data_IF_274975318203
#
_entry.id   IF_274975318203
#
_cell.length_a   1.000
_cell.length_b   1.000
_cell.length_c   1.000
_cell.angle_alpha   90.00
_cell.angle_beta   90.00
_cell.angle_gamma   90.00
#
_symmetry.space_group_name_H-M   'P 1'
#
loop_
_entity.id
_entity.type
_entity.pdbx_description
1 polymer ?
#
# COMPACT_ATOMS: atom_id res chain seq x y z
N UNK A 1 -0.68 -9.34 -40.23
CA UNK A 1 -1.84 -9.19 -41.17
C UNK A 1 -3.06 -8.36 -40.69
N UNK A 2 -3.53 -7.41 -41.51
CA UNK A 2 -4.15 -5.81 -41.14
C UNK A 2 -6.14 -6.66 -41.13
N UNK A 3 -6.38 -6.11 -39.96
CA UNK A 3 -8.09 -6.77 -39.90
C UNK A 3 -8.53 -5.43 -39.76
N UNK A 4 -9.75 -4.64 -39.93
CA UNK A 4 -10.56 -4.18 -40.33
C UNK A 4 -11.80 -4.57 -39.89
N UNK A 5 -12.19 -3.99 -38.32
CA UNK A 5 -13.18 -4.29 -37.66
C UNK A 5 -14.10 -3.37 -37.59
N UNK A 6 -15.63 -3.78 -37.17
CA UNK A 6 -16.63 -2.78 -36.85
C UNK A 6 -16.66 -3.04 -35.81
N UNK A 7 -17.47 -2.03 -34.85
CA UNK A 7 -18.07 -1.76 -33.51
C UNK A 7 -19.30 -1.96 -33.89
N UNK A 8 -19.63 -3.46 -32.91
CA UNK A 8 -21.05 -3.71 -33.38
C UNK A 8 -22.06 -2.18 -32.73
N UNK A 9 -23.33 -2.19 -32.62
CA UNK A 9 -23.81 -1.00 -32.53
C UNK A 9 -24.95 -1.96 -31.10
N UNK A 10 -24.93 -1.14 -30.00
CA UNK A 10 -25.18 -1.81 -28.54
C UNK A 10 -24.40 -2.94 -27.92
N UNK A 11 -23.11 -2.94 -28.36
CA UNK A 11 -22.45 -3.85 -28.14
C UNK A 11 -21.51 -3.28 -26.29
N UNK A 12 -21.03 -4.32 -25.78
CA UNK A 12 -20.13 -4.00 -24.39
C UNK A 12 -19.36 -2.74 -24.93
N UNK A 13 -18.87 -1.98 -24.03
CA UNK A 13 -18.11 -1.11 -23.93
C UNK A 13 -16.63 -1.46 -23.89
N UNK A 14 -16.60 -2.70 -23.84
CA UNK A 14 -14.95 -3.35 -24.04
C UNK A 14 -15.11 -4.23 -24.88
N UNK A 15 -13.98 -4.70 -25.62
CA UNK A 15 -13.52 -6.10 -26.75
C UNK A 15 -12.27 -6.67 -25.87
N UNK A 16 -12.51 -7.75 -26.26
CA UNK A 16 -12.02 -8.89 -26.30
C UNK A 16 -10.96 -9.30 -26.99
N UNK A 17 -9.28 -8.99 -26.76
CA UNK A 17 -9.11 -9.47 -27.85
C UNK A 17 -8.60 -10.73 -27.77
N UNK A 18 -7.84 -11.90 -29.21
CA UNK A 18 -7.98 -13.24 -28.82
C UNK A 18 -6.80 -13.39 -28.20
N UNK A 19 -6.23 -12.53 -27.27
CA UNK A 19 -5.22 -13.23 -25.97
C UNK A 19 -5.86 -12.72 -24.65
N UNK A 20 -7.45 -12.48 -24.64
CA UNK A 20 -7.77 -12.11 -23.34
C UNK A 20 -7.55 -10.25 -23.12
N UNK A 21 -6.52 -9.81 -23.44
CA UNK A 21 -6.59 -8.21 -23.30
C UNK A 21 -8.22 -7.51 -23.70
N UNK A 22 -8.50 -6.62 -22.82
CA UNK A 22 -9.79 -5.75 -22.59
C UNK A 22 -9.03 -4.18 -23.36
N UNK A 23 -9.92 -3.75 -23.93
CA UNK A 23 -9.66 -2.33 -24.60
C UNK A 23 -10.85 -1.77 -24.21
N UNK A 24 -11.01 -0.55 -23.11
CA UNK A 24 -12.00 0.45 -23.34
C UNK A 24 -12.38 1.37 -24.49
N UNK A 25 -13.24 0.84 -24.82
CA UNK A 25 -13.93 1.23 -26.42
C UNK A 25 -15.87 2.48 -25.66
N UNK A 26 -15.27 3.04 -24.83
CA UNK A 26 -16.68 3.87 -24.15
C UNK A 26 -16.68 4.97 -24.79
N UNK A 27 -15.13 5.50 -25.30
CA UNK A 27 -15.02 6.42 -26.38
C UNK A 27 -15.26 6.03 -27.49
N UNK A 28 -15.45 5.48 -27.91
CA UNK A 28 -15.56 5.27 -29.64
C UNK A 28 -16.87 5.38 -29.95
N UNK A 29 -17.13 6.17 -31.21
CA UNK A 29 -18.41 6.55 -31.77
C UNK A 29 -19.19 4.87 -32.47
N UNK A 30 -20.25 5.12 -32.41
CA UNK A 30 -20.80 4.04 -32.83
C UNK A 30 -20.81 4.00 -34.92
N UNK A 31 -21.11 2.64 -34.32
CA UNK A 31 -20.78 2.12 -36.25
C UNK A 31 -19.82 2.92 -37.03
N UNK A 32 -19.03 3.03 -36.06
CA UNK A 32 -17.60 3.44 -36.92
C UNK A 32 -16.44 2.32 -37.00
N UNK A 33 -15.51 2.40 -37.65
CA UNK A 33 -14.34 0.84 -37.54
C UNK A 33 -12.99 1.72 -37.15
N UNK A 34 -12.05 0.30 -37.04
CA UNK A 34 -10.89 0.48 -36.37
C UNK A 34 -10.12 -0.61 -37.23
N UNK A 35 -8.98 -0.38 -37.24
CA UNK A 35 -8.05 -0.86 -37.83
C UNK A 35 -7.28 -1.93 -36.78
N UNK A 36 -6.82 -2.68 -37.07
CA UNK A 36 -5.98 -3.65 -35.93
C UNK A 36 -4.62 -4.18 -37.00
N UNK A 37 -3.64 -3.97 -36.17
CA UNK A 37 -2.80 -4.22 -36.55
C UNK A 37 -1.65 -5.25 -35.35
N UNK A 38 -1.46 -6.86 -35.88
CA UNK A 38 -1.20 -7.57 -34.78
C UNK A 38 -2.23 -7.57 -33.84
N UNK A 39 -1.85 -7.12 -32.60
CA UNK A 39 -2.90 -6.82 -31.31
C UNK A 39 -3.36 -5.49 -30.98
N UNK A 40 -2.53 -4.64 -31.63
CA UNK A 40 -2.53 -3.04 -31.65
C UNK A 40 -3.66 -2.46 -32.56
N UNK A 41 -4.51 -1.75 -31.92
CA UNK A 41 -5.23 -0.84 -32.32
C UNK A 41 -4.75 0.57 -32.70
N UNK A 42 -4.20 0.80 -34.36
CA UNK A 42 -3.49 1.73 -34.93
C UNK A 42 -4.63 2.97 -35.51
N UNK A 43 -6.02 2.86 -35.47
CA UNK A 43 -6.81 3.83 -36.14
C UNK A 43 -7.90 3.52 -35.57
N UNK A 44 -8.94 4.56 -34.49
CA UNK A 44 -10.53 3.96 -34.48
C UNK A 44 -11.39 5.96 -34.79
N UNK A 45 -12.44 5.23 -35.06
CA UNK A 45 -13.58 5.82 -35.07
C UNK A 45 -13.38 6.70 -36.61
N UNK A 46 -13.19 5.67 -37.40
CA UNK A 46 -13.16 5.83 -38.96
C UNK A 46 -14.59 5.11 -39.58
N UNK A 47 -14.21 5.95 -41.11
CA UNK A 47 -15.85 5.74 -42.08
C UNK A 47 -14.93 4.38 -42.62
N UNK A 48 -15.54 3.12 -43.19
CA UNK A 48 -15.08 2.17 -44.12
C UNK A 48 -13.74 2.91 -44.93
N UNK A 49 -14.49 4.23 -45.83
CA UNK A 49 -13.29 4.31 -46.61
C UNK A 49 -11.93 4.71 -46.01
N UNK A 50 -12.03 5.23 -44.76
CA UNK A 50 -11.02 5.77 -44.03
C UNK A 50 -10.69 4.26 -43.55
N UNK A 51 -10.79 3.31 -42.83
CA UNK A 51 -10.35 2.38 -42.24
C UNK A 51 -9.52 1.59 -43.41
N UNK A 52 -10.22 1.63 -44.85
CA UNK A 52 -9.60 1.11 -46.54
C UNK A 52 -8.29 2.10 -46.98
N UNK A 53 -8.40 3.26 -46.51
CA UNK A 53 -7.29 3.86 -46.47
C UNK A 53 -6.03 3.64 -46.04
N UNK A 54 -6.47 3.75 -44.79
CA UNK A 54 -5.14 3.26 -43.49
C UNK A 54 -4.70 2.06 -44.11
N UNK A 55 -5.58 1.22 -44.37
CA UNK A 55 -5.09 -0.16 -44.29
C UNK A 55 -4.01 -0.02 -45.52
N UNK A 56 -4.42 0.34 -47.20
CA UNK A 56 -3.52 0.97 -48.01
C UNK A 56 -2.62 1.56 -47.82
N UNK A 57 -2.09 2.55 -47.05
CA UNK A 57 -1.34 2.95 -47.00
C UNK A 57 -0.26 3.09 -45.48
N UNK A 58 -0.66 1.96 -45.10
CA UNK A 58 0.02 1.66 -44.16
C UNK A 58 1.74 0.90 -43.69
N UNK A 59 1.61 0.18 -45.22
CA UNK A 59 2.77 0.01 -45.81
C UNK A 59 4.35 0.58 -44.97
N UNK A 60 4.33 2.13 -45.17
CA UNK A 60 5.53 2.67 -44.82
C UNK A 60 5.41 3.26 -43.05
N UNK A 61 4.13 3.79 -43.24
CA UNK A 61 3.62 4.28 -41.57
C UNK A 61 3.84 3.36 -40.31
N UNK A 62 3.44 1.78 -40.69
CA UNK A 62 3.78 1.31 -39.29
C UNK A 62 4.44 1.16 -39.04
N UNK A 63 5.65 1.31 -39.75
CA UNK A 63 7.34 1.59 -39.32
C UNK A 63 7.93 2.63 -38.29
N UNK A 64 7.12 3.38 -38.87
CA UNK A 64 7.52 5.28 -38.22
C UNK A 64 6.64 5.26 -36.97
N UNK A 65 5.29 3.99 -37.06
CA UNK A 65 4.53 3.89 -35.59
C UNK A 65 5.30 3.19 -34.36
N UNK A 66 5.91 2.23 -34.87
CA UNK A 66 6.44 1.38 -34.26
C UNK A 66 7.63 2.28 -33.59
N UNK A 67 8.51 2.91 -34.77
CA UNK A 67 10.10 3.83 -33.98
C UNK A 67 9.24 4.75 -32.69
N UNK A 68 8.06 5.53 -33.19
CA UNK A 68 7.19 6.55 -32.40
C UNK A 68 6.44 5.77 -31.02
N UNK A 69 6.32 4.90 -30.98
CA UNK A 69 5.76 3.96 -30.12
C UNK A 69 7.61 3.17 -28.85
N UNK A 70 8.13 3.21 -30.04
CA UNK A 70 9.23 2.60 -29.32
C UNK A 70 10.15 3.83 -28.57
N UNK A 71 10.04 5.01 -29.39
CA UNK A 71 10.88 6.40 -29.09
C UNK A 71 10.21 6.91 -27.63
N UNK A 72 8.09 6.47 -27.39
CA UNK A 72 7.47 6.84 -26.26
C UNK A 72 7.91 5.64 -25.13
N UNK A 73 8.18 4.33 -25.82
CA UNK A 73 8.60 3.65 -24.40
C UNK A 73 9.68 3.60 -24.13
N UNK A 74 10.70 4.43 -24.85
CA UNK A 74 12.36 4.78 -24.22
C UNK A 74 12.14 6.41 -23.44
N UNK A 75 11.14 7.05 -23.45
CA UNK A 75 10.51 8.05 -23.12
C UNK A 75 10.55 7.79 -21.53
N UNK A 76 11.79 7.35 -20.39
CA UNK A 76 11.60 7.15 -18.99
C UNK A 76 11.93 5.88 -18.87
N UNK A 77 13.05 5.55 -19.11
CA UNK A 77 13.87 4.70 -18.19
C UNK A 77 13.67 4.94 -16.81
N UNK A 78 12.72 4.41 -16.16
CA UNK A 78 12.00 4.76 -14.85
C UNK A 78 13.09 4.37 -13.72
N UNK A 79 13.66 5.30 -13.18
CA UNK A 79 14.77 5.81 -12.55
C UNK A 79 14.89 4.69 -11.02
N UNK A 80 15.78 4.02 -11.00
CA UNK A 80 15.80 3.42 -9.82
C UNK A 80 15.83 4.38 -8.55
N UNK A 81 15.12 3.90 -7.63
CA UNK A 81 15.08 4.33 -6.66
C UNK A 81 16.15 4.08 -5.26
N UNK A 82 17.38 5.01 -5.37
CA UNK A 82 18.16 4.73 -4.03
C UNK A 82 18.22 5.50 -3.43
N UNK A 83 18.27 5.14 -1.49
CA UNK A 83 18.54 6.43 -0.79
C UNK A 83 19.59 6.97 -0.94
N UNK A 84 19.75 8.02 0.19
CA UNK A 84 20.98 9.23 0.21
C UNK A 84 21.86 8.45 0.93
N UNK A 85 22.99 8.41 0.05
CA UNK A 85 24.15 7.61 1.08
C UNK A 85 24.15 8.34 2.26
N UNK A 86 23.90 7.97 3.72
CA UNK A 86 24.17 8.52 4.80
C UNK A 86 25.91 9.26 4.92
N UNK A 87 25.70 10.52 5.10
CA UNK A 87 26.84 10.81 4.54
C UNK A 87 27.82 10.85 6.06
N UNK A 88 27.43 10.98 7.46
CA UNK A 88 28.09 10.42 8.55
C UNK A 88 27.14 9.42 9.00
N UNK A 89 27.77 8.13 9.63
CA UNK A 89 27.20 7.00 10.04
C UNK A 89 27.52 7.57 11.73
N UNK A 90 26.22 7.78 12.34
CA UNK A 90 26.19 8.02 14.13
C UNK A 90 25.84 6.80 14.58
N UNK A 91 26.34 6.62 15.96
CA UNK A 91 25.92 5.18 16.88
C UNK A 91 25.89 5.86 18.56
N UNK A 92 25.01 6.12 19.21
CA UNK A 92 24.96 6.25 20.43
C UNK A 92 24.42 5.50 21.29
N UNK A 93 25.14 4.19 20.56
CA UNK A 93 24.47 3.04 22.05
C UNK A 93 25.31 2.64 22.99
N UNK A 94 25.41 1.83 23.75
CA UNK A 94 26.09 1.51 24.98
C UNK A 94 27.11 0.65 23.93
N UNK A 95 28.62 1.04 24.40
CA UNK A 95 29.86 -0.11 24.17
C UNK A 95 29.37 -1.23 23.83
N UNK A 96 30.04 -2.12 22.92
CA UNK A 96 30.10 -3.68 22.51
C UNK A 96 30.93 -4.03 22.55
N UNK A 97 32.14 -3.38 22.86
CA UNK A 97 33.61 -3.93 23.13
C UNK A 97 34.63 -3.30 21.88
N UNK A 98 33.90 -2.82 21.14
CA UNK A 98 34.52 -2.28 19.80
C UNK A 98 35.14 -0.98 20.18
N UNK A 99 36.12 -0.77 20.39
CA UNK A 99 37.18 0.41 20.25
C UNK A 99 38.96 0.71 19.56
N UNK A 100 38.98 1.08 19.43
CA UNK A 100 40.76 1.60 18.41
C UNK A 100 41.89 -0.04 18.91
N UNK A 101 41.47 -0.04 20.43
CA UNK A 101 42.53 -1.19 20.86
C UNK A 101 41.68 -2.69 20.52
N UNK A 102 40.34 -3.04 20.34
CA UNK A 102 39.29 -4.01 19.93
C UNK A 102 38.50 -3.95 18.94
N UNK A 103 39.38 -4.51 17.67
CA UNK A 103 38.77 -4.01 16.30
C UNK A 103 37.74 -5.33 16.20
N UNK A 104 36.81 -5.44 15.26
CA UNK A 104 35.93 -6.41 14.84
C UNK A 104 36.62 -6.88 13.70
N UNK A 105 36.83 -8.56 13.68
CA UNK A 105 36.88 -9.26 12.38
C UNK A 105 36.41 -10.29 12.39
N UNK A 106 36.31 -10.68 11.10
CA UNK A 106 36.03 -11.64 10.75
C UNK A 106 35.79 -13.15 11.78
N UNK A 107 36.33 -13.71 12.62
CA UNK A 107 36.00 -14.50 13.72
C UNK A 107 35.55 -14.07 14.69
N UNK A 108 35.28 -12.85 15.14
CA UNK A 108 34.08 -12.37 15.68
C UNK A 108 33.08 -12.57 15.88
N UNK A 109 32.46 -12.15 14.40
CA UNK A 109 31.38 -12.33 13.84
C UNK A 109 30.78 -14.16 13.84
N UNK A 110 31.75 -14.58 13.78
CA UNK A 110 31.52 -16.21 13.46
C UNK A 110 31.29 -16.46 15.04
N UNK A 111 31.93 -15.95 16.19
CA UNK A 111 31.95 -16.86 17.05
C UNK A 111 30.51 -15.50 18.39
N UNK A 112 30.51 -14.46 17.87
CA UNK A 112 29.43 -14.06 18.25
C UNK A 112 28.09 -14.25 18.04
N UNK A 113 27.54 -14.38 16.64
CA UNK A 113 26.73 -14.33 15.63
C UNK A 113 26.43 -15.57 15.46
N UNK A 114 27.34 -16.22 15.47
CA UNK A 114 27.04 -17.80 14.73
C UNK A 114 26.61 -17.80 13.57
N UNK A 115 27.11 -17.35 12.28
CA UNK A 115 26.87 -17.26 11.21
C UNK A 115 27.56 -18.11 10.75
N UNK A 116 26.65 -19.18 9.55
CA UNK A 116 27.21 -20.44 8.66
C UNK A 116 28.50 -19.61 7.69
N UNK A 117 28.65 -18.97 7.41
CA UNK A 117 30.17 -18.10 7.12
C UNK A 117 30.34 -16.73 6.83
N UNK A 118 31.66 -16.33 6.77
CA UNK A 118 31.63 -14.59 6.23
C UNK A 118 32.58 -14.85 4.94
N UNK A 119 31.95 -13.80 4.13
CA UNK A 119 33.21 -13.25 3.39
C UNK A 119 33.56 -11.88 3.31
N UNK A 120 34.53 -11.98 3.56
CA UNK A 120 35.31 -10.20 3.70
C UNK A 120 36.07 -9.92 2.67
N UNK A 121 35.60 -9.04 1.79
CA UNK A 121 36.83 -8.74 0.14
C UNK A 121 37.42 -7.95 0.07
N UNK A 122 38.52 -7.90 -0.43
CA UNK A 122 39.58 -7.13 -0.77
C UNK A 122 39.20 -5.68 -0.86
N UNK A 123 39.58 -4.69 0.06
CA UNK A 123 38.87 -3.84 -0.76
C UNK A 123 40.46 -2.94 -0.88
N UNK A 124 39.97 -1.95 -1.45
CA UNK A 124 41.13 -0.88 -1.78
C UNK A 124 41.40 0.37 -1.19
N UNK A 125 40.41 0.52 0.23
CA UNK A 125 41.02 0.97 1.54
C UNK A 125 41.05 0.01 2.58
N UNK A 126 42.34 0.30 3.60
CA UNK A 126 41.94 -1.08 4.23
C UNK A 126 41.36 -0.45 5.97
N UNK A 127 41.53 1.27 5.79
CA UNK A 127 40.85 1.76 6.44
C UNK A 127 39.24 1.89 6.86
N UNK A 128 38.36 1.76 5.44
CA UNK A 128 37.15 1.99 5.12
C UNK A 128 36.82 0.39 5.72
N UNK A 129 37.15 -0.24 5.27
CA UNK A 129 37.28 -1.96 5.18
C UNK A 129 37.10 -2.10 6.76
N UNK A 130 38.04 -1.46 7.33
CA UNK A 130 38.27 -1.81 8.89
C UNK A 130 36.78 -0.92 9.74
N UNK A 131 36.52 0.27 9.35
CA UNK A 131 35.16 0.91 9.91
C UNK A 131 34.19 0.02 9.84
N UNK A 132 33.79 -0.43 8.24
CA UNK A 132 32.52 -1.30 8.04
C UNK A 132 32.20 -2.59 8.97
N UNK A 133 33.50 -2.81 9.36
CA UNK A 133 33.81 -4.04 10.16
C UNK A 133 32.74 -3.49 11.54
N UNK A 134 33.74 -2.40 11.88
CA UNK A 134 33.40 -2.47 13.43
C UNK A 134 31.73 -1.75 13.41
N UNK A 135 31.35 -0.78 12.31
CA UNK A 135 29.87 -0.28 12.38
C UNK A 135 29.16 -1.90 12.26
N UNK A 136 29.36 -2.75 11.57
CA UNK A 136 28.85 -3.98 10.80
C UNK A 136 28.40 -4.25 12.66
N UNK A 137 29.61 -5.19 12.79
CA UNK A 137 29.27 -5.70 13.93
C UNK A 137 28.41 -5.08 15.37
N UNK A 138 28.83 -3.53 15.65
CA UNK A 138 28.11 -2.82 16.14
C UNK A 138 26.53 -2.98 15.79
N UNK A 139 26.05 -3.07 14.31
CA UNK A 139 24.45 -2.94 14.42
C UNK A 139 23.93 -4.26 15.05
N UNK A 140 24.87 -5.52 14.32
CA UNK A 140 24.29 -6.65 14.36
C UNK A 140 23.82 -6.95 16.11
N UNK A 141 24.85 -6.31 16.93
CA UNK A 141 24.79 -6.38 18.36
C UNK A 141 23.13 -5.47 18.88
N UNK A 142 23.41 -4.37 18.01
CA UNK A 142 21.78 -3.20 18.36
C UNK A 142 20.87 -4.03 17.96
N UNK A 143 20.85 -4.75 17.16
CA UNK A 143 19.62 -5.29 16.08
C UNK A 143 19.33 -6.90 17.73
N UNK A 144 20.24 -7.31 17.82
CA UNK A 144 19.85 -7.99 19.21
C UNK A 144 19.34 -7.61 20.26
N UNK A 145 20.28 -6.09 20.27
CA UNK A 145 19.00 -5.80 21.55
C UNK A 145 17.56 -5.25 21.11
N UNK A 146 17.31 -4.64 20.10
CA UNK A 146 16.09 -4.03 19.69
C UNK A 146 14.89 -5.00 19.50
N UNK A 147 15.50 -6.41 19.70
CA UNK A 147 14.86 -7.72 19.57
C UNK A 147 14.91 -8.31 20.66
N UNK A 148 15.68 -8.04 21.56
CA UNK A 148 15.46 -8.86 22.98
C UNK A 148 16.11 -10.43 23.03
N UNK A 149 17.16 -10.41 21.95
CA UNK A 149 17.39 -11.64 21.80
C UNK A 149 18.91 -12.18 21.80
N UNK A 150 19.66 -13.46 22.22
CA UNK A 150 20.77 -13.85 22.27
C UNK A 150 21.86 -13.28 21.13
N UNK A 151 22.79 -12.71 20.99
CA UNK A 151 23.06 -12.39 19.47
C UNK A 151 23.55 -13.39 18.88
N UNK A 152 23.69 -14.82 18.88
CA UNK A 152 23.66 -15.83 18.18
C UNK A 152 22.79 -16.09 17.41
N UNK A 153 21.64 -15.86 17.68
CA UNK A 153 20.18 -15.83 17.21
C UNK A 153 19.80 -15.29 15.88
N UNK A 154 20.74 -13.95 15.86
CA UNK A 154 21.06 -13.08 14.56
C UNK A 154 21.68 -13.71 13.29
N UNK A 155 22.15 -14.67 13.56
CA UNK A 155 22.23 -15.94 12.63
C UNK A 155 21.07 -16.96 12.67
N UNK A 156 19.84 -16.59 12.79
CA UNK A 156 18.57 -17.90 12.10
C UNK A 156 19.22 -19.10 12.32
N UNK A 157 20.05 -19.26 13.48
CA UNK A 157 20.21 -20.88 13.79
C UNK A 157 20.99 -21.25 12.98
N UNK A 158 22.38 -20.39 12.67
CA UNK A 158 23.63 -21.08 11.97
C UNK A 158 22.90 -20.96 10.59
N UNK A 159 22.02 -20.69 9.65
CA UNK A 159 21.46 -20.62 8.27
C UNK A 159 22.47 -19.29 7.63
N UNK A 160 22.24 -17.95 8.34
CA UNK A 160 22.63 -17.21 7.86
C UNK A 160 23.98 -16.83 7.68
N UNK A 161 24.46 -16.61 6.66
CA UNK A 161 25.99 -15.73 6.37
C UNK A 161 26.17 -14.35 5.77
N UNK A 162 27.10 -14.00 6.04
CA UNK A 162 27.42 -12.61 5.74
C UNK A 162 28.68 -12.61 4.86
N UNK A 163 28.21 -11.13 4.09
CA UNK A 163 29.13 -10.83 3.28
C UNK A 163 29.61 -9.07 3.34
N UNK A 164 30.90 -8.49 3.06
CA UNK A 164 31.47 -7.34 3.02
C UNK A 164 32.32 -6.90 1.68
N UNK A 165 31.60 -6.26 1.25
CA UNK A 165 32.43 -6.15 0.13
C UNK A 165 32.96 -6.77 -1.34
N UNK A 166 32.76 -8.23 -1.07
CA UNK A 166 32.83 -9.12 -1.86
C UNK A 166 32.08 -9.43 -2.97
N UNK A 167 30.82 -9.22 -2.82
CA UNK A 167 29.75 -9.01 -3.97
C UNK A 167 28.92 -8.18 -4.26
N UNK A 168 29.38 -7.23 -4.87
CA UNK A 168 28.97 -6.11 -5.94
C UNK A 168 27.89 -6.52 -7.03
N UNK A 169 26.77 -6.05 -6.56
CA UNK A 169 25.94 -5.98 -8.48
C UNK A 169 25.88 -4.16 -8.07
N UNK A 170 26.22 -4.07 -9.27
CA UNK A 170 26.27 -2.15 -9.79
C UNK A 170 24.91 -1.97 -9.49
N UNK A 171 25.31 -0.79 -8.37
CA UNK A 171 24.28 0.27 -7.46
C UNK A 171 23.20 -0.90 -6.52
N UNK A 172 23.45 -1.91 -6.10
CA UNK A 172 22.83 -2.10 -4.91
C UNK A 172 23.63 -1.67 -3.73
N UNK A 173 22.96 -1.43 -3.05
CA UNK A 173 23.71 -0.42 -1.48
C UNK A 173 23.92 -1.85 -0.55
N UNK A 174 22.79 -2.60 -0.65
CA UNK A 174 23.00 -3.58 0.71
C UNK A 174 21.97 -4.75 -0.07
N UNK A 175 21.62 -6.30 -0.12
CA UNK A 175 20.64 -7.07 -0.73
C UNK A 175 21.56 -8.28 0.03
N UNK A 176 20.15 -9.09 0.31
CA UNK A 176 19.81 -10.58 0.88
C UNK A 176 19.69 -11.32 -0.70
N UNK A 177 20.86 -12.46 -0.88
CA UNK A 177 20.24 -13.22 -1.40
C UNK A 177 19.63 -14.83 -0.70
N UNK A 178 18.38 -15.13 -1.58
CA UNK A 178 18.18 -16.15 -0.98
C UNK A 178 18.20 -17.42 -0.97
N UNK A 179 19.11 -17.46 -2.27
CA UNK A 179 19.92 -19.07 -2.58
C UNK A 179 20.96 -19.57 -1.96
N UNK A 180 21.73 -18.18 -1.49
CA UNK A 180 23.03 -18.60 -0.45
C UNK A 180 22.66 -17.97 0.94
N UNK A 181 21.83 -17.64 1.28
CA UNK A 181 21.35 -16.98 2.41
C UNK A 181 22.26 -16.27 2.97
N UNK A 182 22.73 -15.43 2.25
CA UNK A 182 23.90 -14.61 2.65
C UNK A 182 23.07 -13.16 2.81
N UNK A 183 23.33 -11.87 3.23
CA UNK A 183 23.29 -10.74 3.52
C UNK A 183 24.65 -10.06 3.10
N UNK A 184 24.90 -9.71 1.66
CA UNK A 184 25.99 -8.48 0.94
C UNK A 184 25.58 -6.97 1.60
N UNK A 185 26.56 -6.75 2.04
CA UNK A 185 26.96 -5.05 2.75
C UNK A 185 27.61 -4.71 1.55
N UNK A 186 27.65 -3.35 0.70
CA UNK A 186 28.29 -3.04 -0.26
C UNK A 186 29.15 -1.95 0.51
N UNK A 187 30.31 -2.14 1.00
CA UNK A 187 31.04 -1.14 1.41
C UNK A 187 30.35 0.08 2.55
N UNK A 188 31.18 1.36 3.17
CA UNK A 188 29.90 2.35 3.09
C UNK A 188 28.47 2.23 2.73
N UNK A 189 28.37 2.33 1.43
CA UNK A 189 27.05 2.43 0.49
C UNK A 189 25.99 1.29 1.40
N UNK A 190 26.51 0.21 1.94
CA UNK A 190 25.48 -0.43 3.24
C UNK A 190 24.85 -0.12 3.91
N UNK A 191 25.82 1.03 4.86
CA UNK A 191 25.07 1.68 5.85
C UNK A 191 23.71 2.32 6.03
N UNK A 192 22.70 1.97 7.16
CA UNK A 192 21.65 1.97 7.40
C UNK A 192 20.73 1.22 6.61
N UNK A 193 21.06 0.31 5.98
CA UNK A 193 19.90 -0.67 5.63
C UNK A 193 20.20 -2.27 5.86
N UNK A 194 20.97 -2.36 7.20
CA UNK A 194 21.46 -3.85 7.46
C UNK A 194 20.12 -4.37 8.32
N UNK A 195 18.82 -3.87 8.86
CA UNK A 195 17.93 -4.37 9.30
C UNK A 195 16.67 -4.53 8.06
N UNK A 196 16.52 -3.92 7.36
CA UNK A 196 16.08 -4.21 6.22
C UNK A 196 16.14 -5.57 5.26
N UNK A 197 17.40 -5.52 5.27
CA UNK A 197 18.45 -7.28 4.68
C UNK A 197 18.18 -8.16 5.52
N UNK A 198 18.04 -8.13 6.97
CA UNK A 198 17.68 -9.08 8.18
C UNK A 198 16.80 -9.36 8.03
N UNK A 199 15.60 -8.49 7.91
CA UNK A 199 14.24 -8.54 7.55
C UNK A 199 13.53 -9.88 6.71
N UNK A 200 14.49 -9.51 5.31
CA UNK A 200 14.16 -10.54 4.19
C UNK A 200 14.87 -11.38 4.43
N UNK A 201 15.85 -11.87 5.26
CA UNK A 201 16.68 -13.11 5.62
C UNK A 201 15.59 -13.75 6.69
N UNK A 202 14.88 -13.16 7.59
CA UNK A 202 13.77 -13.69 8.75
C UNK A 202 12.80 -14.11 7.84
N UNK A 203 12.39 -13.45 6.74
CA UNK A 203 11.23 -13.74 6.11
C UNK A 203 11.21 -15.18 5.04
N UNK A 204 12.84 -15.13 4.91
CA UNK A 204 12.83 -16.17 4.02
C UNK A 204 13.55 -17.57 4.36
N UNK A 205 13.84 -17.46 5.50
CA UNK A 205 14.72 -18.39 5.96
C UNK A 205 13.54 -19.17 7.39
N UNK A 206 12.82 -18.52 7.46
CA UNK A 206 11.55 -18.97 8.53
C UNK A 206 10.56 -19.83 7.39
N UNK A 207 10.74 -19.19 6.55
CA UNK A 207 9.80 -20.07 5.38
C UNK A 207 10.25 -21.46 4.82
N UNK A 208 11.24 -21.70 4.90
CA UNK A 208 12.52 -22.46 4.60
C UNK A 208 11.70 -23.70 6.05
N UNK A 209 11.97 -23.12 7.07
CA UNK A 209 12.17 -24.08 8.06
C UNK A 209 10.46 -24.51 8.44
N UNK A 210 9.61 -23.64 7.89
CA UNK A 210 8.07 -24.17 8.43
C UNK A 210 7.94 -24.76 6.71
N UNK A 211 8.34 -24.83 5.82
CA UNK A 211 7.43 -24.94 4.76
C UNK A 211 8.27 -26.57 4.29
N UNK A 212 9.85 -26.62 4.90
CA UNK A 212 10.98 -27.87 4.46
C UNK A 212 11.35 -27.46 2.71
N UNK A 213 11.35 -26.97 1.65
CA UNK A 213 11.44 -26.75 0.55
C UNK A 213 11.08 -25.54 -0.17
N UNK A 214 11.80 -25.04 -0.89
CA UNK A 214 12.04 -23.63 -1.78
C UNK A 214 13.09 -22.82 -1.62
N UNK A 215 13.63 -22.29 -2.66
CA UNK A 215 14.76 -21.66 -2.42
C UNK A 215 14.06 -19.82 -2.52
N UNK A 216 13.22 -19.85 -2.94
CA UNK A 216 12.78 -18.37 -3.45
C UNK A 216 10.73 -18.33 -2.58
N UNK A 217 10.94 -18.70 -0.94
CA UNK A 217 9.89 -19.23 -0.50
C UNK A 217 10.09 -18.16 0.23
N UNK A 218 8.91 -17.27 0.57
CA UNK A 218 8.44 -16.24 1.77
C UNK A 218 7.37 -16.60 2.67
N UNK A 219 7.83 -16.33 3.78
CA UNK A 219 6.72 -16.51 4.63
C UNK A 219 5.48 -15.65 4.56
N UNK A 220 5.61 -14.21 4.31
CA UNK A 220 4.74 -13.02 3.96
C UNK A 220 3.73 -13.77 2.95
N UNK A 221 4.30 -14.43 2.01
CA UNK A 221 3.58 -15.12 1.02
C UNK A 221 2.65 -16.58 1.20
N UNK A 222 2.96 -16.58 2.92
CA UNK A 222 2.47 -18.13 2.51
C UNK A 222 1.34 -18.06 3.36
N UNK A 223 -0.16 -19.04 2.74
CA UNK A 223 -0.96 -18.46 3.52
C UNK A 223 -1.29 -19.98 4.54
N UNK A 224 0.15 -20.03 5.24
CA UNK A 224 0.51 -21.14 6.85
C UNK A 224 0.04 -20.11 7.69
N UNK A 225 -0.94 -20.57 9.13
CA UNK A 225 -1.47 -20.07 10.31
C UNK A 225 -0.24 -20.08 10.95
N UNK A 226 1.35 -20.61 10.70
CA UNK A 226 2.14 -20.49 11.31
C UNK A 226 3.65 -20.22 10.91
N UNK A 227 4.05 -19.43 12.18
CA UNK A 227 3.26 -18.60 13.06
C UNK A 227 1.94 -17.81 13.18
N UNK A 228 1.00 -18.24 13.83
CA UNK A 228 -0.47 -17.60 13.75
C UNK A 228 0.05 -15.76 13.92
N UNK A 229 1.12 -15.22 14.44
CA UNK A 229 1.11 -13.82 14.15
C UNK A 229 1.64 -13.33 12.87
N UNK A 230 2.18 -13.92 11.61
CA UNK A 230 2.44 -13.71 10.58
C UNK A 230 1.47 -13.31 9.29
N UNK A 231 0.07 -13.67 9.24
CA UNK A 231 -0.59 -13.47 8.47
C UNK A 231 -1.13 -12.26 9.80
N UNK A 232 -0.96 -12.39 10.99
CA UNK A 232 -1.97 -10.97 11.39
C UNK A 232 -0.80 -9.49 11.00
N UNK A 233 0.31 -9.53 10.90
CA UNK A 233 1.36 -8.74 10.86
C UNK A 233 0.89 -8.55 9.30
N UNK A 234 1.26 -9.10 8.19
CA UNK A 234 0.25 -9.15 6.94
C UNK A 234 -0.78 -8.23 6.38
N UNK A 235 -1.51 -8.53 7.09
CA UNK A 235 -3.22 -8.19 7.24
C UNK A 235 -3.13 -6.64 7.74
N UNK A 236 -2.42 -6.61 9.03
CA UNK A 236 -1.81 -4.91 9.58
C UNK A 236 -1.64 -3.94 8.39
N UNK A 237 -0.54 -4.66 7.88
CA UNK A 237 0.45 -4.04 6.60
C UNK A 237 -0.48 -3.81 5.23
N UNK A 238 -1.27 -4.53 4.74
CA UNK A 238 -2.04 -4.14 4.00
C UNK A 238 -3.40 -3.88 4.50
N UNK A 239 -4.12 -3.65 5.20
CA UNK A 239 -5.04 -3.50 5.43
C UNK A 239 -5.84 -2.47 6.69
N UNK A 240 -6.64 -2.10 6.61
CA UNK A 240 -6.89 -1.27 8.47
C UNK A 240 -8.37 -1.21 7.94
N UNK A 241 -9.37 -0.62 9.30
CA UNK A 241 -10.44 -0.63 9.02
C UNK A 241 -10.71 1.25 9.13
N UNK A 242 -12.00 0.63 8.73
CA UNK A 242 -12.16 2.40 8.36
C UNK A 242 -12.24 2.93 9.33
N UNK A 243 -12.28 4.39 8.95
CA UNK A 243 -12.08 5.23 9.82
C UNK A 243 -13.67 6.13 10.20
N UNK A 244 -14.29 6.73 11.19
CA UNK A 244 -15.16 7.41 11.38
C UNK A 244 -15.46 8.53 10.48
N UNK A 245 -14.71 8.74 10.17
CA UNK A 245 -15.22 10.00 8.62
C UNK A 245 -15.47 9.32 7.20
N UNK A 246 -15.12 7.66 6.74
CA UNK A 246 -15.19 7.18 6.01
C UNK A 246 -16.34 6.91 5.91
N UNK A 247 -16.64 6.11 7.96
CA UNK A 247 -18.14 5.79 7.77
C UNK A 247 -19.45 7.07 7.82
N UNK A 248 -18.75 8.22 8.63
CA UNK A 248 -19.64 9.46 7.96
C UNK A 248 -19.95 9.55 6.39
N UNK A 249 -19.32 9.88 5.47
CA UNK A 249 -19.15 9.63 4.56
C UNK A 249 -20.48 9.03 3.60
N UNK A 250 -19.62 7.44 4.16
CA UNK A 250 -20.99 6.51 3.39
C UNK A 250 -22.61 6.66 3.81
N UNK A 251 -22.24 6.75 5.02
CA UNK A 251 -23.83 7.44 5.64
C UNK A 251 -24.07 8.03 4.99
N UNK A 252 -23.61 9.20 4.82
CA UNK A 252 -23.98 10.22 4.28
C UNK A 252 -24.47 9.94 2.64
N UNK A 253 -23.42 9.50 2.08
CA UNK A 253 -23.56 9.21 0.59
C UNK A 253 -25.38 8.25 0.58
N UNK A 254 -25.26 7.18 1.07
CA UNK A 254 -26.58 6.36 1.60
C UNK A 254 -27.57 7.28 1.51
N UNK A 255 -27.78 8.15 2.65
CA UNK A 255 -28.90 9.11 2.75
C UNK A 255 -29.22 9.92 1.95
N UNK A 256 -27.92 10.46 1.30
CA UNK A 256 -28.39 11.22 -0.21
C UNK A 256 -29.61 10.73 -1.26
N UNK A 257 -28.60 9.43 -1.79
CA UNK A 257 -29.53 8.94 -2.21
C UNK A 257 -31.25 8.02 -2.22
N UNK A 258 -30.88 8.15 -0.37
CA UNK A 258 -32.65 7.55 0.18
C UNK A 258 -32.87 8.80 -0.01
N UNK A 259 -32.56 10.37 -0.24
CA UNK A 259 -33.25 11.83 0.17
C UNK A 259 -33.68 11.46 -1.43
N UNK A 260 -32.36 11.09 -2.19
CA UNK A 260 -33.13 11.70 -4.05
C UNK A 260 -34.27 10.57 -4.19
N UNK A 261 -34.60 9.55 -3.47
CA UNK A 261 -36.36 9.10 -3.57
C UNK A 261 -37.68 9.80 -3.40
N UNK A 262 -36.72 10.78 -2.64
CA UNK A 262 -38.26 11.96 -1.87
C UNK A 262 -38.93 12.45 -3.37
N UNK A 263 -37.79 12.82 -4.14
CA UNK A 263 -38.24 13.77 -5.45
C UNK A 263 -39.38 12.76 -5.96
N UNK A 264 -39.13 11.61 -6.31
CA UNK A 264 -39.94 10.81 -7.41
C UNK A 264 -41.02 10.85 -6.29
N UNK A 265 -41.21 10.11 -5.11
CA UNK A 265 -42.47 10.26 -4.28
C UNK A 265 -43.04 11.59 -4.03
N UNK A 266 -42.17 12.45 -3.78
CA UNK A 266 -43.22 13.78 -3.69
C UNK A 266 -43.97 14.07 -5.54
N UNK A 267 -43.76 14.01 -6.29
CA UNK A 267 -44.23 13.77 -7.82
C UNK A 267 -45.36 12.75 -7.69
N UNK A 268 -45.07 11.57 -7.42
CA UNK A 268 -46.27 10.36 -6.78
C UNK A 268 -47.28 10.86 -6.19
N UNK A 269 -47.08 11.60 -5.01
CA UNK A 269 -47.78 12.00 -4.22
C UNK A 269 -48.80 13.26 -4.47
N UNK A 270 -48.26 14.04 -4.96
CA UNK A 270 -48.81 15.08 -5.59
C UNK A 270 -48.17 15.31 -7.21
N UNK A 271 -48.99 15.05 -8.14
CA UNK A 271 -48.96 15.14 -9.47
C UNK A 271 -49.55 16.70 -10.04
N UNK A 272 -50.13 17.22 -9.54
CA UNK A 272 -50.74 18.39 -9.67
C UNK A 272 -49.35 18.89 -10.92
N UNK A 273 -49.24 19.30 -12.20
CA UNK A 273 -48.87 20.26 -12.34
C UNK A 273 -47.64 20.33 -12.35
N UNK A 274 -46.75 18.86 -12.21
CA UNK A 274 -45.08 18.93 -11.47
C UNK A 274 -44.77 19.76 -9.69
N UNK A 275 -46.12 19.89 -9.23
CA UNK A 275 -45.94 20.31 -7.65
C UNK A 275 -44.95 20.08 -7.04
N UNK A 276 -44.85 18.38 -6.68
CA UNK A 276 -44.41 17.61 -5.93
C UNK A 276 -42.91 17.74 -6.44
N UNK A 277 -42.61 17.46 -7.72
CA UNK A 277 -40.90 17.90 -8.10
C UNK A 277 -40.25 19.30 -8.22
N UNK A 278 -41.01 20.52 -7.97
CA UNK A 278 -40.96 21.86 -8.17
C UNK A 278 -40.41 21.91 -6.84
N UNK A 279 -41.93 22.00 -5.79
CA UNK A 279 -41.74 21.42 -4.51
C UNK A 279 -40.20 21.43 -3.59
N UNK A 280 -39.99 19.74 -4.14
CA UNK A 280 -38.81 19.17 -3.52
C UNK A 280 -37.62 20.13 -3.91
N UNK A 281 -37.13 20.75 -5.30
CA UNK A 281 -36.08 21.34 -5.48
C UNK A 281 -35.89 22.07 -5.03
N UNK A 282 -36.93 23.11 -4.93
CA UNK A 282 -37.07 24.62 -4.18
C UNK A 282 -36.35 24.44 -2.85
N UNK A 283 -37.14 23.49 -1.72
CA UNK A 283 -36.97 23.39 -0.41
C UNK A 283 -35.79 22.21 -0.43
N UNK A 284 -35.05 21.71 -1.37
CA UNK A 284 -34.20 20.74 -1.18
C UNK A 284 -33.27 21.13 0.17
N UNK A 285 -32.71 22.40 0.26
CA UNK A 285 -31.64 23.04 1.30
C UNK A 285 -32.59 22.63 2.60
N UNK A 286 -33.48 22.95 2.93
CA UNK A 286 -34.75 22.86 3.87
C UNK A 286 -34.84 21.26 4.59
N UNK A 287 -35.17 20.74 3.63
CA UNK A 287 -35.57 19.34 3.74
C UNK A 287 -33.84 18.42 4.23
N UNK A 288 -32.99 18.98 3.33
CA UNK A 288 -31.96 18.49 3.83
C UNK A 288 -31.20 18.55 5.27
N UNK A 289 -31.48 20.08 5.45
CA UNK A 289 -30.98 20.22 6.94
C UNK A 289 -31.73 20.17 8.15
N UNK A 290 -33.38 19.83 7.95
CA UNK A 290 -34.41 19.11 8.68
C UNK A 290 -33.72 17.25 8.65
N UNK A 291 -33.57 17.01 7.60
CA UNK A 291 -33.49 15.30 7.69
C UNK A 291 -31.86 15.39 8.42
N UNK A 292 -31.12 16.20 8.63
CA UNK A 292 -29.32 15.94 9.22
C UNK A 292 -29.21 16.31 10.26
N UNK A 293 -30.05 17.08 10.84
CA UNK A 293 -30.36 17.13 12.52
C UNK A 293 -30.03 15.90 13.47
N UNK A 294 -29.31 16.24 14.85
CA UNK A 294 -29.16 15.27 15.75
C UNK A 294 -30.23 14.66 16.32
N UNK A 295 -31.34 15.72 16.36
CA UNK A 295 -32.51 15.15 16.71
C UNK A 295 -33.78 16.25 15.81
N UNK A 296 -34.61 15.17 15.38
CA UNK A 296 -35.61 15.89 14.67
C UNK A 296 -37.04 15.62 15.14
N UNK A 297 -37.10 17.14 15.69
CA UNK A 297 -38.90 16.81 16.66
C UNK A 297 -39.94 16.66 15.56
N UNK A 298 -41.21 16.10 16.00
CA UNK A 298 -42.56 15.83 15.35
C UNK A 298 -42.77 17.61 15.42
N UNK A 299 -42.53 18.71 16.11
CA UNK A 299 -43.10 20.32 15.48
C UNK A 299 -42.68 20.64 14.75
N UNK A 300 -41.38 20.04 14.33
CA UNK A 300 -40.43 20.37 13.76
C UNK A 300 -41.12 20.10 11.93
N UNK A 301 -41.13 18.85 11.87
CA UNK A 301 -41.75 18.08 10.68
C UNK A 301 -43.45 18.51 10.65
N UNK A 302 -44.12 18.89 11.24
CA UNK A 302 -45.42 19.26 11.38
C UNK A 302 -45.24 20.96 11.17
N UNK A 303 -44.05 21.36 11.21
CA UNK A 303 -44.05 22.91 10.68
C UNK A 303 -43.91 22.87 9.30
N UNK A 304 -43.03 22.26 8.66
CA UNK A 304 -42.88 21.72 7.11
C UNK A 304 -43.75 21.05 6.73
N UNK A 305 -44.56 20.66 6.74
CA UNK A 305 -45.95 19.51 6.57
C UNK A 305 -46.85 21.18 6.42
N UNK A 306 -46.97 21.90 7.10
CA UNK A 306 -47.89 22.79 7.30
C UNK A 306 -47.63 23.71 6.11
N UNK A 307 -46.67 24.27 5.67
CA UNK A 307 -45.92 24.69 4.64
C UNK A 307 -46.04 23.91 3.59
N UNK A 308 -45.82 22.90 3.48
CA UNK A 308 -46.28 22.07 2.09
C UNK A 308 -47.46 22.83 2.18
N UNK A 309 -48.32 21.98 2.63
CA UNK A 309 -49.79 22.06 2.98
C UNK A 309 -50.09 23.62 2.03
N UNK A 310 -49.99 24.41 2.83
CA UNK A 310 -50.56 26.19 2.39
C UNK A 310 -49.96 26.10 0.91
N UNK A 311 -48.87 25.78 0.63
CA UNK A 311 -48.22 25.95 -1.02
C UNK A 311 -48.78 25.22 -1.87
N UNK A 312 -48.93 23.91 -1.54
CA UNK A 312 -50.13 22.89 -2.50
C UNK A 312 -51.61 23.81 -2.75
N UNK A 313 -52.44 24.31 -1.68
CA UNK A 313 -53.53 24.44 -1.76
C UNK A 313 -53.37 25.95 -2.89
N UNK A 314 -52.00 26.92 -2.23
CA UNK A 314 -52.50 27.80 -3.23
C UNK A 314 -52.18 27.79 -4.58
N UNK A 315 -50.93 26.54 -5.03
CA UNK A 315 -50.95 26.55 -6.05
C UNK A 315 -51.84 25.57 -7.16
N UNK A 316 -52.37 24.43 -6.38
CA UNK A 316 -53.66 23.84 -7.07
C UNK A 316 -54.72 24.06 -7.05
N UNK A 317 -55.21 24.54 -5.94
CA UNK A 317 -56.52 24.96 -5.46
C UNK A 317 -57.25 23.87 -4.81
N UNK A 318 -56.75 22.92 -4.23
CA UNK A 318 -57.10 21.62 -3.27
C UNK A 318 -56.12 21.34 -2.09
N UNK A 319 -56.75 20.88 -0.90
CA UNK A 319 -56.44 20.70 -0.18
C UNK A 319 -55.15 19.58 0.13
N UNK A 320 -54.06 19.48 0.80
CA UNK A 320 -53.34 18.13 0.87
C UNK A 320 -53.95 17.21 1.86
N UNK A 321 -54.21 15.58 1.56
CA UNK A 321 -54.94 15.24 2.09
C UNK A 321 -53.94 14.53 3.53
N UNK A 322 -54.66 14.31 4.32
CA UNK A 322 -53.63 13.66 5.61
C UNK A 322 -53.07 12.27 5.17
N UNK A 323 -53.61 11.48 4.42
CA UNK A 323 -52.60 10.45 3.76
C UNK A 323 -51.27 10.89 3.64
N UNK A 324 -51.53 11.87 2.46
CA UNK A 324 -50.35 12.38 1.79
C UNK A 324 -49.37 12.69 2.61
N UNK A 325 -49.74 13.89 3.61
CA UNK A 325 -49.07 14.43 4.81
C UNK A 325 -48.56 13.26 5.64
N UNK A 326 -49.17 12.28 5.48
CA UNK A 326 -48.91 11.12 6.64
C UNK A 326 -47.54 10.30 5.82
N UNK A 327 -47.92 10.22 4.90
CA UNK A 327 -46.63 9.42 3.71
C UNK A 327 -45.60 10.40 3.74
N UNK A 328 -45.42 11.38 3.90
CA UNK A 328 -44.25 12.05 3.90
C UNK A 328 -43.66 12.76 5.02
N UNK A 329 -44.32 12.96 6.28
CA UNK A 329 -44.16 12.56 7.37
C UNK A 329 -42.82 11.67 7.64
N UNK A 330 -43.35 10.04 7.38
CA UNK A 330 -42.56 9.10 7.41
C UNK A 330 -41.95 8.86 6.78
N UNK A 331 -41.75 9.36 6.01
CA UNK A 331 -40.45 9.10 4.31
C UNK A 331 -39.76 10.62 5.02
N UNK A 332 -39.77 11.54 5.78
CA UNK A 332 -38.62 12.49 6.67
C UNK A 332 -38.16 11.67 7.55
N UNK A 333 -38.94 11.37 8.62
CA UNK A 333 -38.21 10.69 9.63
C UNK A 333 -37.56 9.11 9.45
N UNK A 334 -37.51 8.40 8.27
CA UNK A 334 -36.54 7.23 7.95
C UNK A 334 -35.62 8.31 7.03
N UNK A 335 -35.53 9.08 6.41
CA UNK A 335 -34.65 9.97 5.46
C UNK A 335 -33.43 10.65 7.14
N UNK A 336 -33.66 10.77 7.74
CA UNK A 336 -33.67 11.55 8.95
C UNK A 336 -32.64 10.26 10.20
N UNK A 337 -33.57 9.04 9.83
CA UNK A 337 -32.73 7.95 10.14
C UNK A 337 -31.55 7.34 10.11
N UNK A 338 -31.94 7.88 8.88
CA UNK A 338 -30.52 7.19 7.75
C UNK A 338 -29.29 8.00 7.73
N UNK A 339 -29.64 9.38 7.93
CA UNK A 339 -28.03 10.10 8.29
C UNK A 339 -27.71 9.95 9.92
N UNK A 340 -28.61 9.70 10.38
CA UNK A 340 -28.48 9.61 12.09
C UNK A 340 -27.91 8.03 12.57
N UNK A 341 -27.79 6.93 11.61
CA UNK A 341 -27.04 5.66 11.84
C UNK A 341 -26.29 5.73 12.84
N UNK A 342 -25.82 4.90 13.65
CA UNK A 342 -24.95 5.27 15.02
C UNK A 342 -23.41 4.48 13.99
N UNK A 343 -21.94 5.03 14.24
CA UNK A 343 -21.04 4.72 13.34
C UNK A 343 -20.73 3.33 13.53
N UNK A 344 -21.10 2.68 14.64
CA UNK A 344 -20.63 1.76 15.22
C UNK A 344 -21.65 -0.03 13.77
N UNK A 345 -22.96 1.07 13.52
CA UNK A 345 -23.61 0.11 12.96
C UNK A 345 -23.62 0.19 11.16
N UNK A 346 -21.93 1.01 11.14
CA UNK A 346 -22.28 1.00 9.47
C UNK A 346 -21.00 0.25 8.88
N UNK A 347 -21.03 -0.98 8.54
CA UNK A 347 -20.39 -1.69 7.66
C UNK A 347 -19.62 -1.39 6.88
N UNK A 348 -18.51 -1.44 6.90
CA UNK A 348 -17.40 -1.10 5.73
C UNK A 348 -16.57 -2.53 5.71
N UNK A 349 -15.86 -2.57 4.29
CA UNK A 349 -15.01 -3.60 3.91
C UNK A 349 -13.59 -3.20 4.23
N UNK A 350 -12.61 -3.75 4.81
CA UNK A 350 -11.19 -3.23 5.20
C UNK A 350 -10.88 -2.76 3.81
N UNK A 351 -10.23 -1.31 4.12
CA UNK A 351 -9.54 -0.56 3.76
C UNK A 351 -8.20 -0.99 3.52
N UNK A 352 -7.31 -0.10 2.16
CA UNK A 352 -6.27 -0.73 1.96
C UNK A 352 -5.42 0.66 2.92
N UNK A 353 -4.44 0.13 3.40
CA UNK A 353 -3.28 1.07 4.26
C UNK A 353 -2.95 1.92 3.79
N UNK A 354 -2.09 3.12 3.79
CA UNK A 354 -1.60 4.12 3.21
C UNK A 354 -0.71 3.95 2.76
N UNK A 355 0.48 2.85 4.19
CA UNK A 355 1.66 1.93 3.39
C UNK A 355 1.58 1.34 1.97
N UNK A 356 -0.01 1.13 1.93
CA UNK A 356 0.30 -0.23 0.59
C UNK A 356 0.06 0.54 -0.03
N UNK A 357 -1.03 1.57 -0.41
CA UNK A 357 -1.18 2.33 -1.40
C UNK A 357 -0.25 3.42 -1.78
N UNK A 358 0.88 3.42 -1.08
CA UNK A 358 1.81 4.63 -1.05
C UNK A 358 3.06 3.75 -2.20
N UNK A 359 3.16 2.44 -1.17
CA UNK A 359 3.93 1.54 -2.31
C UNK A 359 3.22 1.17 -3.43
N UNK A 360 2.16 1.13 -3.55
CA UNK A 360 1.63 0.82 -5.12
C UNK A 360 1.79 2.47 -5.86
N UNK A 361 2.17 3.07 -5.63
CA UNK A 361 2.23 4.60 -6.27
C UNK A 361 4.07 4.46 -6.43
N UNK A 362 4.91 4.15 -5.23
CA UNK A 362 6.11 4.22 -5.53
C UNK A 362 6.66 2.96 -6.83
N UNK A 363 5.16 2.03 -6.80
CA UNK A 363 5.74 1.06 -8.32
C UNK A 363 5.73 1.38 -9.48
N UNK A 364 4.73 2.25 -9.68
CA UNK A 364 4.37 3.20 -10.75
C UNK A 364 5.14 4.29 -10.89
N UNK A 365 6.21 4.99 -10.09
CA UNK A 365 7.53 5.61 -9.96
C UNK A 365 8.52 4.81 -10.75
N UNK A 366 8.91 3.73 -9.84
CA UNK A 366 10.55 3.23 -9.71
C UNK A 366 10.52 1.52 -10.70
N UNK A 367 8.97 0.42 -10.45
CA UNK A 367 9.20 -0.45 -10.89
C UNK A 367 9.24 -0.56 -12.35
N UNK A 368 9.72 -1.45 -12.99
CA UNK A 368 9.72 -1.80 -14.51
C UNK A 368 8.92 -3.14 -14.96
N UNK A 369 8.74 -3.68 -13.77
CA UNK A 369 7.62 -4.70 -13.70
C UNK A 369 6.10 -4.78 -13.18
N UNK A 370 5.23 -5.34 -13.94
CA UNK A 370 3.74 -5.27 -13.98
C UNK A 370 3.07 -5.70 -11.98
N UNK A 371 4.55 -6.67 -11.61
CA UNK A 371 3.83 -7.05 -10.60
C UNK A 371 4.04 -6.36 -9.28
N UNK A 372 4.87 -5.04 -9.31
CA UNK A 372 5.35 -4.13 -8.30
C UNK A 372 6.55 -4.92 -7.87
N UNK A 373 7.71 -4.22 -7.47
CA UNK A 373 8.35 -4.63 -6.24
C UNK A 373 8.03 -4.08 -5.10
N UNK A 374 7.65 -2.46 -5.18
CA UNK A 374 7.53 -2.12 -3.68
C UNK A 374 6.13 -2.49 -2.88
N UNK A 375 4.64 -2.62 -3.25
CA UNK A 375 3.91 -3.68 -3.21
C UNK A 375 3.69 -4.94 -2.65
N UNK A 376 5.25 -5.51 -2.92
CA UNK A 376 5.25 -6.84 -2.74
C UNK A 376 5.06 -7.09 -0.67
N UNK A 377 4.51 -7.91 -0.47
CA UNK A 377 4.64 -8.87 0.83
C UNK A 377 6.20 -8.71 1.67
N UNK A 378 6.86 -9.19 1.21
CA UNK A 378 8.18 -9.24 1.57
C UNK A 378 9.27 -7.60 1.48
N UNK A 379 8.85 -7.06 0.59
CA UNK A 379 9.40 -5.72 0.09
C UNK A 379 8.57 -4.47 1.21
N UNK A 380 7.86 -4.95 1.30
CA UNK A 380 6.41 -4.21 2.44
C UNK A 380 7.01 -4.70 4.18
N UNK A 381 7.28 -6.11 4.45
CA UNK A 381 7.73 -6.73 5.79
C UNK A 381 9.07 -6.53 6.04
N UNK A 382 10.23 -6.01 4.91
CA UNK A 382 11.34 -5.78 5.36
C UNK A 382 11.32 -3.90 5.45
N UNK A 383 11.32 -3.59 4.69
CA UNK A 383 10.68 -1.67 5.36
C UNK A 383 10.12 -1.53 6.71
N UNK A 384 9.24 -2.37 6.79
CA UNK A 384 8.37 -2.47 7.56
C UNK A 384 8.93 -2.87 9.16
N UNK A 385 9.76 -3.66 9.04
CA UNK A 385 10.93 -4.40 9.75
C UNK A 385 11.98 -3.29 10.42
N UNK A 386 12.58 -2.84 9.43
CA UNK A 386 13.61 -1.88 9.65
C UNK A 386 12.93 -0.48 10.49
N UNK A 387 11.79 -0.43 10.54
CA UNK A 387 11.12 1.05 10.80
C UNK A 387 10.56 0.44 12.53
N UNK A 388 10.19 -1.01 12.76
CA UNK A 388 10.08 -1.73 14.13
C UNK A 388 11.37 -1.51 14.70
N UNK A 389 12.99 -1.84 13.84
CA UNK A 389 13.76 -2.22 14.66
C UNK A 389 14.30 -0.77 15.20
N UNK A 390 14.14 0.00 14.59
CA UNK A 390 14.26 1.79 14.84
C UNK A 390 13.61 1.94 15.83
N UNK A 391 12.72 1.60 16.09
CA UNK A 391 11.62 2.44 17.15
C UNK A 391 11.79 1.76 18.33
N UNK A 392 12.82 0.27 18.51
CA UNK A 392 12.62 -0.06 19.51
C UNK A 392 14.15 0.22 20.25
N UNK A 393 14.49 0.71 19.62
CA UNK A 393 16.11 1.38 19.70
C UNK A 393 15.76 2.74 20.48
N UNK A 394 16.19 2.99 21.86
CA UNK A 394 15.92 4.16 22.62
C UNK A 394 17.16 5.07 22.12
N UNK A 395 18.44 4.74 21.07
CA UNK A 395 19.55 5.46 20.60
C UNK A 395 19.67 5.59 19.16
N UNK A 396 20.51 6.01 18.83
CA UNK A 396 20.64 6.13 16.99
C UNK A 396 21.79 4.95 16.83
N UNK A 397 21.64 4.44 15.39
CA UNK A 397 22.16 3.22 15.13
C UNK A 397 22.20 3.26 13.55
N UNK A 398 22.91 4.33 12.92
CA UNK A 398 22.68 4.26 11.61
C UNK A 398 23.31 3.53 10.49
N UNK A 399 23.73 2.47 10.96
CA UNK A 399 24.53 1.33 10.16
C UNK A 399 23.19 0.12 10.09
N UNK A 400 22.78 0.59 11.35
CA UNK A 400 21.73 -1.07 11.48
C UNK A 400 20.37 -0.50 10.77
N UNK A 401 19.59 0.74 11.07
CA UNK A 401 19.05 0.86 10.43
C UNK A 401 18.05 2.40 9.58
N UNK A 402 19.35 3.70 9.42
CA UNK A 402 19.38 5.12 8.88
C UNK A 402 18.64 5.20 7.90
N UNK A 403 18.36 4.01 6.85
CA UNK A 403 17.54 4.29 5.94
C UNK A 403 15.52 3.72 6.42
N UNK A 404 15.66 3.29 7.20
CA UNK A 404 14.22 2.66 7.35
C UNK A 404 13.30 4.18 7.42
N UNK A 405 13.37 5.51 7.51
CA UNK A 405 12.39 6.51 7.09
C UNK A 405 12.67 7.25 5.83
N UNK A 406 13.30 6.46 5.09
CA UNK A 406 14.34 7.52 3.57
C UNK A 406 12.94 6.72 2.70
N UNK A 407 12.44 5.85 2.24
CA UNK A 407 11.32 5.82 1.13
C UNK A 407 10.24 6.65 1.15
N UNK A 408 10.95 8.09 0.62
CA UNK A 408 10.32 8.75 0.53
C UNK A 408 10.10 9.82 -0.87
N UNK A 409 9.07 9.84 -1.74
CA UNK A 409 9.13 10.20 -3.19
C UNK A 409 8.20 11.42 -3.32
N UNK A 410 7.79 11.82 -4.77
CA UNK A 410 6.84 12.77 -5.33
C UNK A 410 6.21 12.15 -5.87
N UNK A 411 4.70 12.12 -5.78
CA UNK A 411 3.78 11.57 -6.67
C UNK A 411 2.41 12.14 -7.18
N UNK A 412 2.13 13.00 -8.14
CA UNK A 412 0.90 13.97 -8.98
C UNK A 412 1.62 15.31 -7.56
N UNK A 413 2.99 15.51 -7.20
CA UNK A 413 2.67 16.87 -6.54
C UNK A 413 2.39 16.52 -4.54
N UNK A 414 2.54 15.66 -4.71
CA UNK A 414 2.47 15.09 -3.07
C UNK A 414 3.50 14.13 -2.52
N UNK A 415 3.84 14.33 -1.44
CA UNK A 415 4.51 13.60 -0.70
C UNK A 415 4.71 12.51 -0.21
N UNK A 416 4.68 11.19 -0.44
CA UNK A 416 4.38 9.79 -0.57
C UNK A 416 5.50 9.40 0.32
N UNK A 417 5.29 8.45 1.34
CA UNK A 417 5.91 7.75 1.78
C UNK A 417 6.00 6.04 2.10
N UNK A 418 6.43 5.64 1.49
CA UNK A 418 6.56 4.12 1.10
C UNK A 418 7.09 3.01 2.41
N UNK A 419 6.55 3.69 3.68
CA UNK A 419 6.77 2.67 4.94
C UNK A 419 6.06 3.14 6.03
N UNK A 420 5.65 2.34 6.88
CA UNK A 420 4.31 2.70 7.86
C UNK A 420 4.75 3.93 9.01
N UNK A 421 3.68 4.75 9.13
CA UNK A 421 3.38 5.90 9.67
C UNK A 421 2.54 6.00 10.50
N UNK A 422 2.76 6.82 11.90
CA UNK A 422 1.69 6.79 12.32
C UNK A 422 0.49 5.73 13.49
N UNK A 423 -0.54 6.18 13.25
CA UNK A 423 -1.11 4.69 13.78
C UNK A 423 -0.89 3.27 13.25
N UNK A 424 -0.60 3.21 11.64
CA UNK A 424 -0.41 2.14 11.20
C UNK A 424 1.06 1.54 11.41
N UNK A 425 2.18 2.58 11.73
CA UNK A 425 3.11 2.14 12.19
C UNK A 425 3.29 1.34 14.06
N UNK A 426 2.42 2.25 14.67
CA UNK A 426 1.89 1.68 16.02
C UNK A 426 1.81 0.12 15.68
N UNK A 427 0.53 0.00 15.05
CA UNK A 427 -0.01 -1.57 15.16
C UNK A 427 0.57 -2.33 14.47
N UNK A 428 1.25 -2.03 13.33
CA UNK A 428 2.57 -2.93 12.80
C UNK A 428 3.48 -3.56 13.67
N UNK A 429 4.11 -2.08 14.34
CA UNK A 429 4.81 -2.43 15.46
C UNK A 429 4.75 -3.97 16.56
N UNK A 430 3.25 -3.55 17.21
CA UNK A 430 2.55 -4.29 18.24
C UNK A 430 2.38 -6.00 17.47
N UNK A 431 1.87 -5.53 16.14
CA UNK A 431 2.44 -7.40 15.29
C UNK A 431 3.57 -7.91 15.24
N UNK A 432 4.57 -6.76 15.21
CA UNK A 432 5.69 -7.42 15.16
C UNK A 432 6.51 -7.74 17.03
N UNK A 433 6.15 -7.20 17.71
CA UNK A 433 6.40 -7.41 18.56
C UNK A 433 5.62 -9.14 19.21
N UNK A 434 4.33 -9.25 18.75
CA UNK A 434 4.07 -10.61 18.77
C UNK A 434 4.48 -11.66 18.21
N UNK A 435 4.96 -11.66 16.81
CA UNK A 435 6.31 -12.41 15.94
C UNK A 435 7.05 -12.73 16.82
N UNK A 436 8.16 -11.85 16.97
CA UNK A 436 9.16 -12.62 17.79
C UNK A 436 8.57 -13.16 19.06
N UNK A 437 7.96 -12.89 19.94
CA UNK A 437 7.52 -13.45 20.87
C UNK A 437 6.72 -14.83 20.68
N UNK A 438 6.43 -14.93 19.59
CA UNK A 438 6.00 -16.92 19.02
C UNK A 438 7.35 -17.26 18.69
N UNK A 439 8.35 -16.47 17.50
CA UNK A 439 9.52 -17.15 17.79
C UNK A 439 10.35 -17.75 18.76
N UNK A 440 9.98 -16.46 20.15
CA UNK A 440 10.71 -17.22 21.09
C UNK A 440 9.99 -18.74 22.31
N UNK A 441 8.99 -18.36 22.07
CA UNK A 441 8.10 -19.49 22.70
C UNK A 441 8.48 -20.81 21.60
N UNK A 442 8.49 -20.50 20.53
CA UNK A 442 8.79 -21.38 19.49
C UNK A 442 10.42 -22.41 19.87
N UNK A 443 11.51 -21.53 20.93
CA UNK A 443 13.22 -21.59 20.31
C UNK A 443 13.72 -21.27 19.24
N UNK A 444 12.72 -20.97 18.57
CA UNK A 444 13.26 -20.16 17.35
C UNK A 444 14.03 -18.85 17.48
N UNK A 445 14.01 -18.40 18.48
CA UNK A 445 14.40 -17.13 18.92
C UNK A 445 14.42 -17.43 20.24
N UNK A 446 15.86 -16.95 21.00
CA UNK A 446 16.55 -17.19 22.71
C UNK A 446 16.41 -15.78 22.97
N UNK A 447 15.72 -15.81 24.30
CA UNK A 447 15.51 -13.93 25.43
C UNK A 447 17.12 -13.97 25.52
N UNK A 448 17.45 -12.91 25.78
CA UNK A 448 18.68 -12.11 26.05
C UNK A 448 19.07 -12.64 27.41
N UNK A 449 20.06 -13.11 27.75
CA UNK A 449 20.60 -13.74 29.22
C UNK A 449 20.36 -12.15 30.14
N UNK A 450 20.54 -12.65 31.54
CA UNK A 450 20.30 -11.45 32.41
C UNK A 450 21.91 -10.72 32.84
N UNK A 451 22.71 -11.13 32.11
CA UNK A 451 24.11 -10.70 32.06
C UNK A 451 24.45 -9.90 31.46
N UNK A 452 23.49 -10.02 29.82
CA UNK A 452 23.94 -8.78 29.02
C UNK A 452 22.78 -7.58 29.26
N UNK A 453 21.82 -7.71 30.08
CA UNK A 453 21.22 -6.91 30.21
C UNK A 453 21.71 -5.74 31.37
N UNK A 454 22.56 -6.27 31.93
CA UNK A 454 23.50 -5.37 33.30
C UNK A 454 24.47 -4.47 32.41
N UNK A 455 25.20 -4.57 31.13
CA UNK A 455 25.86 -4.12 30.29
C UNK A 455 25.11 -2.57 30.40
N UNK A 456 23.85 -2.69 29.91
CA UNK A 456 23.07 -1.45 29.40
C UNK A 456 22.83 -0.52 30.82
N UNK A 457 22.50 -1.20 31.71
CA UNK A 457 22.92 -0.22 32.97
C UNK A 457 23.77 0.27 33.60
N UNK A 458 25.08 -0.04 33.31
CA UNK A 458 26.36 0.51 33.93
C UNK A 458 26.99 1.37 32.49
#
# INVERSE_FOLDING_TARGET
DRTILKRQVGGSTYFYYPDNEFVDASKWQKDTYYVLYKRTIVANNLTKEQAEDVVERMGDKVSALKAEAKEGEKKARKKKFVPEQLEHIERTGPSNGIDENHLADGQMYLDTFGFAGGEFGNWMNEKDRQASLNFGYDAFMDLADALEIEPEDISLGGELSIAFGSRGSAGAVAHYEPLRQVINLTKMHGAGSLAHEWGHALDNILSKKVKGSGVDTWLTDTKSNFPSAMPELVDAMLYRTATDQEKIERREVFADLHRGILETEFDTFMPEKDFGTNFYNEHLNEITDLCKKSNLTDKEINAFIISLSEQYEQTTGKELSENISGEITKFLKDVHHRYNIPLDKIQMPLQKTEFYTNSVKMDSIYSKDSHGYWQSKKEMFARAFACYVKDKLDYKSDYLCGHADTAVSLYEGEVIKAMPVGAERQLINEKFDKLIGQLKEMGLLHEQSRTQIKRKCR
#
